data_IF_118816326500
#
_entry.id   IF_118816326500
#
_cell.length_a   1.000
_cell.length_b   1.000
_cell.length_c   1.000
_cell.angle_alpha   90.00
_cell.angle_beta   90.00
_cell.angle_gamma   90.00
#
_symmetry.space_group_name_H-M   'P 1'
#
loop_
_entity.id
_entity.type
_entity.pdbx_description
1 polymer ?
#
# COMPACT_ATOMS: atom_id res chain seq x y z
N UNK A 1 -1.92 7.18 6.01
CA UNK A 1 -0.86 7.43 7.42
C UNK A 1 0.74 6.38 7.74
N UNK A 2 0.31 5.30 7.87
CA UNK A 2 1.00 3.99 7.72
C UNK A 2 2.45 4.47 7.40
N UNK A 3 2.63 4.56 6.24
CA UNK A 3 3.76 4.95 4.89
C UNK A 3 4.71 6.16 5.41
N UNK A 4 3.92 7.50 6.36
CA UNK A 4 4.28 8.55 6.27
C UNK A 4 5.08 8.45 7.49
N UNK A 5 4.63 7.70 8.68
CA UNK A 5 4.53 7.62 10.18
C UNK A 5 5.98 6.72 9.87
N UNK A 6 6.43 5.86 9.00
CA UNK A 6 7.62 5.14 8.55
C UNK A 6 8.78 5.70 7.79
N UNK A 7 8.50 6.99 7.61
CA UNK A 7 9.58 7.30 6.85
C UNK A 7 9.23 7.24 5.32
N UNK A 8 8.47 6.78 4.81
CA UNK A 8 8.67 5.74 3.34
C UNK A 8 7.76 6.87 2.53
N UNK A 9 8.78 6.96 1.41
CA UNK A 9 8.63 7.87 0.40
C UNK A 9 7.81 6.48 -0.75
N UNK A 10 6.70 7.53 -1.72
CA UNK A 10 6.17 7.02 -2.75
C UNK A 10 6.78 8.08 -3.80
N UNK A 11 7.17 6.83 -4.61
CA UNK A 11 7.61 7.06 -5.90
C UNK A 11 6.68 7.36 -7.08
N UNK A 12 5.52 5.92 -6.88
CA UNK A 12 3.97 6.12 -7.68
C UNK A 12 2.81 5.90 -7.15
N UNK A 13 1.67 6.26 -7.06
CA UNK A 13 0.94 5.74 -6.56
C UNK A 13 -0.08 5.88 -7.59
N UNK A 14 -0.93 4.59 -8.11
CA UNK A 14 -2.09 4.19 -9.20
C UNK A 14 -3.13 3.88 -8.18
N UNK A 15 -4.56 4.63 -8.68
CA UNK A 15 -5.60 3.82 -8.04
C UNK A 15 -6.87 3.23 -9.13
N UNK A 16 -6.83 2.40 -9.00
CA UNK A 16 -7.86 1.80 -9.81
C UNK A 16 -9.33 1.63 -9.10
N UNK A 17 -10.54 1.69 -9.86
CA UNK A 17 -11.58 0.88 -9.47
C UNK A 17 -12.45 0.56 -10.47
N UNK A 18 -12.99 -0.45 -9.96
CA UNK A 18 -14.28 -0.85 -10.85
C UNK A 18 -16.03 -0.18 -10.32
N UNK A 19 -16.22 0.85 -11.30
CA UNK A 19 -17.30 2.11 -11.35
C UNK A 19 -17.67 2.49 -9.56
N UNK A 20 -18.53 2.26 -8.90
CA UNK A 20 -18.80 1.97 -7.67
C UNK A 20 -18.23 1.26 -6.91
N UNK A 21 -17.54 0.13 -7.49
CA UNK A 21 -17.70 -1.14 -6.12
C UNK A 21 -15.81 -1.11 -5.66
N UNK A 22 -15.27 -2.46 -5.65
CA UNK A 22 -13.82 -2.77 -5.36
C UNK A 22 -12.94 -1.52 -5.93
N UNK A 23 -11.77 -1.04 -5.01
CA UNK A 23 -10.31 -0.23 -5.55
C UNK A 23 -8.97 -1.19 -5.33
N UNK A 24 -8.20 -0.40 -6.38
CA UNK A 24 -6.81 -1.72 -6.15
C UNK A 24 -6.33 -0.40 -6.12
N UNK A 25 -4.97 -0.22 -5.23
CA UNK A 25 -4.01 0.27 -5.85
C UNK A 25 -3.10 0.17 -5.74
N UNK A 26 -1.65 -0.05 -6.53
CA UNK A 26 -0.22 0.01 -6.87
C UNK A 26 0.53 1.10 -6.83
N UNK A 27 1.14 0.81 -5.69
CA UNK A 27 2.28 1.72 -4.81
C UNK A 27 3.24 1.35 -4.59
N UNK A 28 4.35 2.16 -5.70
CA UNK A 28 5.85 2.63 -5.41
C UNK A 28 6.57 2.99 -5.03
N UNK A 29 7.67 2.41 -3.73
CA UNK A 29 8.30 2.84 -2.83
C UNK A 29 9.50 2.94 -2.56
N UNK A 30 10.33 4.02 -2.31
CA UNK A 30 11.43 4.16 -2.25
C UNK A 30 12.40 2.65 -1.19
N UNK A 31 12.79 2.05 -1.69
CA UNK A 31 13.63 0.89 -1.05
C UNK A 31 13.08 -0.05 -0.50
N UNK A 32 13.26 -0.78 0.96
CA UNK A 32 12.81 -1.94 1.15
C UNK A 32 11.99 -1.52 1.89
N UNK A 33 10.18 -2.13 2.15
CA UNK A 33 9.73 -2.49 3.27
C UNK A 33 9.86 -3.39 4.06
N UNK A 34 9.31 -2.62 5.41
CA UNK A 34 9.82 -3.45 6.72
C UNK A 34 8.44 -4.67 6.61
N UNK A 35 8.44 -5.93 6.43
CA UNK A 35 7.49 -6.94 6.89
C UNK A 35 6.19 -5.99 8.38
N UNK A 36 6.64 -5.55 9.36
CA UNK A 36 5.76 -4.80 10.15
C UNK A 36 4.78 -3.84 9.66
N UNK A 37 5.72 -3.00 8.60
CA UNK A 37 4.73 -1.96 7.82
C UNK A 37 3.48 -2.73 7.05
N UNK A 38 3.55 -4.14 6.41
CA UNK A 38 2.90 -5.03 5.68
C UNK A 38 2.14 -4.77 6.57
N UNK A 39 2.10 -5.62 7.87
CA UNK A 39 1.06 -6.20 8.60
C UNK A 39 0.42 -4.88 8.89
N UNK A 40 0.67 -3.68 9.61
CA UNK A 40 -0.19 -2.74 10.06
C UNK A 40 -1.17 -2.28 8.67
N UNK A 41 -0.41 -2.11 7.25
CA UNK A 41 -1.26 -1.76 6.24
C UNK A 41 -2.51 -2.50 5.97
N UNK A 42 -2.35 -4.19 6.46
CA UNK A 42 -3.08 -4.91 6.48
C UNK A 42 -4.22 -5.04 7.33
N UNK A 43 -4.27 -4.08 8.95
CA UNK A 43 -5.01 -4.00 9.44
C UNK A 43 -5.82 -2.91 9.12
N UNK A 44 -5.82 -2.22 8.62
CA UNK A 44 -6.52 -0.78 7.83
C UNK A 44 -7.86 -1.29 7.63
N UNK A 45 -8.77 -0.73 8.14
CA UNK A 45 -10.29 -1.23 8.02
C UNK A 45 -10.74 -1.53 6.46
N UNK A 46 -10.31 -0.60 6.23
CA UNK A 46 -10.68 -0.38 4.17
C UNK A 46 -9.78 -0.99 3.72
N UNK A 47 -8.59 -2.32 3.78
CA UNK A 47 -7.84 -2.75 3.23
C UNK A 47 -7.99 -4.26 3.37
N UNK A 48 -8.65 -4.74 1.91
CA UNK A 48 -8.94 -6.23 1.69
C UNK A 48 -7.58 -7.32 1.69
N UNK A 49 -6.78 -6.82 1.23
CA UNK A 49 -5.21 -7.66 1.00
C UNK A 49 -4.12 -6.36 0.86
N UNK A 50 -3.30 -6.65 0.59
CA UNK A 50 -1.53 -6.31 0.53
C UNK A 50 -0.93 -7.41 0.17
N UNK A 51 -0.04 -7.12 -0.99
CA UNK A 51 0.05 -7.54 -1.78
C UNK A 51 1.87 -7.07 -1.89
N UNK A 52 2.87 -7.77 -1.37
CA UNK A 52 4.52 -7.33 -2.01
C UNK A 52 4.88 -7.49 -2.94
N UNK A 53 4.76 -7.16 -3.75
CA UNK A 53 5.51 -7.09 -5.39
C UNK A 53 7.39 -6.72 -4.87
N UNK A 54 8.21 -7.46 -6.09
CA UNK A 54 9.53 -7.11 -5.75
C UNK A 54 10.04 -7.63 -6.79
N UNK A 55 10.95 -6.87 -8.21
CA UNK A 55 10.82 -7.03 -9.14
C UNK A 55 12.16 -6.88 -9.02
#
# INVERSE_FOLDING_TARGET
TELGNAEVNIATFNLGRTGAGEAVSLIEVDGKINPELIRKLENISNVKSIKKLSF
#
